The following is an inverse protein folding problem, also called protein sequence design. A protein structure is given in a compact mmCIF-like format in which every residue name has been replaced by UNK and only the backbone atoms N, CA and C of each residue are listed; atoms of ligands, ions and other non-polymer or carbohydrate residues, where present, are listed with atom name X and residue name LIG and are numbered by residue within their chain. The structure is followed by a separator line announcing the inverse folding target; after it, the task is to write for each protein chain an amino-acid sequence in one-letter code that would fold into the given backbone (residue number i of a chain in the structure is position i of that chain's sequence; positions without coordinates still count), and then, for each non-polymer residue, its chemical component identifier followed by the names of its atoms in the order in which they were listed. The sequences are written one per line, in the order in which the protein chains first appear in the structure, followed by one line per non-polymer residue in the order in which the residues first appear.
data_IF_954529301877
#
_entry.id   IF_954529301877
#
_cell.length_a   1.000
_cell.length_b   1.000
_cell.length_c   1.000
_cell.angle_alpha   90.00
_cell.angle_beta   90.00
_cell.angle_gamma   90.00
#
_symmetry.space_group_name_H-M   'P 1'
#
loop_
_entity.id
_entity.type
_entity.pdbx_description
1 polymer ?
#
# COMPACT_ATOMS: atom_id res chain seq x y z
N UNK A 1 -10.01 15.85 26.72
CA UNK A 1 -9.63 15.83 25.11
C UNK A 1 -10.48 14.76 24.52
N UNK A 2 -11.04 14.92 23.35
CA UNK A 2 -11.65 14.12 22.64
C UNK A 2 -10.77 13.06 22.20
N UNK A 3 -11.16 11.70 21.62
CA UNK A 3 -10.40 11.07 21.35
C UNK A 3 -9.55 11.25 19.59
N UNK A 4 -10.99 12.09 19.21
CA UNK A 4 -11.08 11.99 17.66
C UNK A 4 -9.66 13.35 17.95
N UNK A 5 -9.89 14.26 18.40
CA UNK A 5 -9.04 15.38 18.25
C UNK A 5 -7.55 14.86 18.90
N UNK A 6 -7.13 14.14 19.36
CA UNK A 6 -6.09 13.29 19.68
C UNK A 6 -5.06 12.74 19.00
N UNK A 7 -6.34 11.70 18.12
CA UNK A 7 -5.70 11.43 16.63
C UNK A 7 -5.52 12.11 15.07
N UNK A 8 -5.97 13.50 15.71
CA UNK A 8 -5.64 14.33 14.44
C UNK A 8 -4.64 14.73 14.84
N UNK A 9 -3.96 15.29 16.35
CA UNK A 9 -3.15 15.74 16.55
C UNK A 9 -1.49 14.90 16.59
N UNK A 10 -1.90 13.53 16.72
CA UNK A 10 -0.48 12.58 16.09
C UNK A 10 -0.98 12.33 14.78
N UNK A 11 -1.48 12.25 14.14
CA UNK A 11 -1.91 12.58 12.53
C UNK A 11 -0.88 13.78 11.76
N UNK A 12 -1.28 14.67 12.23
CA UNK A 12 -0.70 16.09 11.99
C UNK A 12 1.15 16.26 12.07
N UNK A 13 1.39 14.99 13.73
CA UNK A 13 2.68 15.04 13.25
C UNK A 13 3.68 13.40 12.27
N UNK A 14 2.68 12.37 12.75
CA UNK A 14 3.07 11.50 11.84
C UNK A 14 2.96 11.44 9.76
N UNK A 15 1.85 12.55 9.60
CA UNK A 15 1.91 12.30 7.91
C UNK A 15 3.44 12.93 7.61
N UNK A 16 3.72 13.83 7.89
CA UNK A 16 4.79 14.51 7.61
C UNK A 16 6.02 14.06 7.70
N UNK A 17 6.36 12.70 8.54
CA UNK A 17 7.27 12.01 8.94
C UNK A 17 7.08 11.07 7.58
N UNK A 18 5.99 10.25 6.93
CA UNK A 18 6.08 10.08 5.75
C UNK A 18 6.10 10.32 4.64
N UNK A 19 5.49 11.15 4.66
CA UNK A 19 6.04 12.41 3.38
C UNK A 19 7.36 12.90 3.38
N UNK A 20 8.10 13.13 3.86
CA UNK A 20 9.67 13.26 4.39
C UNK A 20 10.20 12.36 3.92
N UNK A 21 10.01 11.31 4.42
CA UNK A 21 10.66 9.90 4.14
C UNK A 21 10.43 9.13 2.78
N UNK A 22 9.31 9.23 1.85
CA UNK A 22 8.94 9.53 1.08
C UNK A 22 10.05 10.03 -0.20
N UNK A 23 9.88 11.52 0.00
CA UNK A 23 10.93 12.35 -0.61
C UNK A 23 12.00 12.04 -0.22
N UNK A 24 12.69 12.31 0.59
CA UNK A 24 14.08 11.57 1.03
C UNK A 24 14.36 10.54 0.14
N UNK A 25 13.66 9.21 0.03
CA UNK A 25 13.76 7.70 -0.75
C UNK A 25 13.83 7.85 -2.60
N UNK A 26 12.75 9.53 -2.50
CA UNK A 26 12.95 9.63 -3.97
C UNK A 26 14.35 10.40 -4.57
N UNK A 27 14.44 11.50 -3.46
CA UNK A 27 15.82 11.94 -3.94
C UNK A 27 17.36 11.68 -3.94
N UNK A 28 17.44 10.11 -3.36
CA UNK A 28 18.79 9.53 -2.90
C UNK A 28 19.39 9.33 -4.49
N UNK A 29 20.66 9.21 -4.60
CA UNK A 29 21.49 8.33 -5.71
C UNK A 29 21.68 7.44 -5.99
N UNK A 30 20.77 6.35 -5.00
CA UNK A 30 21.51 5.14 -4.43
C UNK A 30 20.46 4.09 -4.86
N UNK A 31 20.05 2.91 -4.82
CA UNK A 31 19.27 2.36 -4.97
C UNK A 31 17.76 2.51 -4.00
N UNK A 32 16.64 2.80 -4.22
CA UNK A 32 15.78 2.72 -3.59
C UNK A 32 14.77 1.74 -2.92
N UNK A 33 14.42 1.68 -1.10
CA UNK A 33 14.01 0.60 -0.74
C UNK A 33 12.80 0.84 -0.82
N UNK A 34 12.15 0.42 -1.70
CA UNK A 34 10.36 -0.05 -2.12
C UNK A 34 9.54 -0.47 -1.36
N UNK A 35 10.07 -1.03 -0.40
CA UNK A 35 9.61 -1.51 0.40
C UNK A 35 8.74 -0.57 1.65
N UNK A 36 10.18 -0.06 2.08
CA UNK A 36 10.04 1.05 3.51
C UNK A 36 8.61 2.11 2.61
N UNK A 37 9.02 2.63 0.86
CA UNK A 37 7.87 3.50 0.64
C UNK A 37 6.96 3.13 0.40
N UNK A 38 6.60 1.77 -0.26
CA UNK A 38 5.16 1.64 0.06
C UNK A 38 4.85 1.25 1.11
N UNK A 39 5.52 0.65 2.52
CA UNK A 39 5.09 0.94 4.03
C UNK A 39 4.79 2.41 4.62
N UNK A 40 5.63 3.39 4.20
CA UNK A 40 4.88 4.97 4.16
C UNK A 40 3.85 5.24 3.82
N UNK A 41 3.30 4.92 2.36
CA UNK A 41 2.23 5.53 1.65
C UNK A 41 1.04 4.49 2.21
N UNK A 42 1.34 3.08 2.84
CA UNK A 42 0.14 2.50 3.25
C UNK A 42 -0.08 2.89 4.51
N UNK A 43 0.83 3.18 5.79
CA UNK A 43 1.02 4.14 7.20
C UNK A 43 0.11 5.01 7.47
N UNK A 44 0.33 5.80 5.88
CA UNK A 44 -0.25 7.36 5.58
C UNK A 44 -1.91 7.27 5.53
N UNK A 45 -2.44 6.23 4.29
CA UNK A 45 -3.36 6.02 4.31
C UNK A 45 -4.84 5.46 5.39
N UNK A 46 -4.35 4.28 6.59
CA UNK A 46 -4.33 3.76 7.21
C UNK A 46 -4.87 5.44 8.23
N UNK A 47 -3.93 6.03 8.82
CA UNK A 47 -3.94 7.30 8.94
C UNK A 47 -4.84 8.07 9.07
N UNK A 48 -5.13 8.25 7.63
CA UNK A 48 -5.81 9.23 7.12
C UNK A 48 -6.94 8.37 7.14
N UNK A 49 -7.62 7.39 7.12
CA UNK A 49 -9.02 6.31 7.70
C UNK A 49 -9.06 6.76 8.68
N UNK A 50 -8.22 6.44 9.81
CA UNK A 50 -8.51 6.88 11.41
C UNK A 50 -9.20 8.15 11.87
N UNK A 51 -8.68 9.24 10.86
CA UNK A 51 -9.23 10.58 11.22
C UNK A 51 -10.36 11.22 10.40
N UNK A 52 -10.88 10.44 9.84
CA UNK A 52 -11.46 10.83 8.58
C UNK A 52 -11.31 11.83 7.48
N UNK A 53 -10.39 11.67 6.98
CA UNK A 53 -9.86 12.26 5.73
C UNK A 53 -9.70 11.60 4.42
N UNK A 54 -11.14 11.49 3.54
CA UNK A 54 -11.23 11.05 2.96
C UNK A 54 -10.63 11.39 1.08
N UNK A 55 -10.12 12.27 1.18
CA UNK A 55 -9.18 13.10 0.24
C UNK A 55 -7.90 12.75 0.25
N UNK A 56 -7.37 12.71 1.42
CA UNK A 56 -5.96 12.16 2.15
C UNK A 56 -5.89 10.53 1.79
N UNK A 57 -6.62 9.81 1.91
CA UNK A 57 -6.29 9.00 1.71
C UNK A 57 -6.98 8.07 0.33
N UNK A 58 -7.70 8.99 -0.40
CA UNK A 58 -7.64 8.49 -1.77
C UNK A 58 -6.66 9.14 -2.44
N UNK A 59 -5.63 10.00 -2.49
CA UNK A 59 -4.55 9.96 -3.19
C UNK A 59 -3.00 9.55 -2.78
N UNK A 60 -3.58 8.76 -0.66
CA UNK A 60 -2.65 8.00 -0.37
C UNK A 60 -2.81 6.22 -1.01
N UNK A 61 -4.09 6.02 -1.44
CA UNK A 61 -4.27 4.67 -1.81
C UNK A 61 -3.30 4.70 -3.53
N UNK A 62 -3.37 5.85 -3.84
CA UNK A 62 -2.98 5.69 -5.92
C UNK A 62 -1.53 5.62 -5.83
N UNK A 63 -1.35 6.41 -4.43
CA UNK A 63 0.55 6.37 -4.20
C UNK A 63 0.91 4.75 -3.91
N UNK A 64 0.31 3.96 -3.22
CA UNK A 64 0.50 2.94 -3.02
C UNK A 64 0.30 1.96 -4.54
N UNK A 65 -0.73 2.29 -5.08
CA UNK A 65 -0.68 1.28 -5.90
C UNK A 65 0.35 1.69 -7.08
N UNK A 66 0.82 2.65 -7.70
CA UNK A 66 1.97 3.53 -8.02
C UNK A 66 3.42 2.94 -7.45
N UNK A 67 3.89 2.89 -6.63
CA UNK A 67 5.30 2.10 -5.73
C UNK A 67 4.86 0.35 -5.73
N UNK A 68 3.56 -0.06 -5.66
CA UNK A 68 3.78 -1.45 -5.93
C UNK A 68 4.22 -1.99 -7.30
N UNK A 69 3.39 -1.27 -8.51
CA UNK A 69 4.16 -1.45 -9.87
C UNK A 69 5.35 -0.99 -9.77
N UNK A 70 6.03 0.01 -9.42
CA UNK A 70 7.17 0.18 -9.67
C UNK A 70 8.23 -0.88 -8.76
N UNK A 71 7.73 -1.41 -8.05
CA UNK A 71 8.06 -2.47 -6.76
C UNK A 71 8.88 -3.84 -7.52
N UNK A 72 7.56 -3.81 -7.81
CA UNK A 72 6.92 -5.46 -9.09
C UNK A 72 8.18 -5.08 -10.45
N UNK A 73 8.52 -3.93 -11.29
CA UNK A 73 9.28 -3.64 -12.05
C UNK A 73 8.14 -3.66 -13.46
N UNK A 74 6.88 -3.49 -13.16
CA UNK A 74 6.05 -3.20 -14.21
C UNK A 74 5.78 -1.94 -14.71
N UNK A 75 6.57 -0.90 -14.11
CA UNK A 75 6.96 0.38 -14.80
C UNK A 75 8.03 1.24 -14.34
N UNK A 76 9.07 2.08 -14.80
CA UNK A 76 10.00 2.56 -14.07
C UNK A 76 8.95 3.83 -13.31
N UNK A 77 10.28 4.25 -12.30
CA UNK A 77 9.93 5.86 -11.43
C UNK A 77 10.67 6.48 -12.75
N UNK A 78 10.07 7.29 -13.63
CA UNK A 78 10.29 8.02 -14.75
C UNK A 78 10.12 9.46 -14.23
N UNK A 79 10.13 10.19 -15.10
CA UNK A 79 10.25 11.54 -15.09
C UNK A 79 8.63 12.27 -14.58
N UNK A 80 7.66 11.43 -15.24
CA UNK A 80 6.10 12.25 -15.04
C UNK A 80 5.90 10.98 -13.39
N UNK A 81 5.95 9.58 -12.88
CA UNK A 81 5.75 9.00 -11.74
C UNK A 81 6.50 10.04 -10.66
N UNK A 82 7.98 10.42 -11.08
CA UNK A 82 8.42 11.55 -9.90
C UNK A 82 7.53 12.54 -9.82
N UNK A 83 7.13 13.54 -11.01
CA UNK A 83 6.38 14.70 -11.04
C UNK A 83 4.87 13.87 -10.04
N UNK A 84 4.22 13.47 -10.43
CA UNK A 84 2.98 12.80 -10.12
C UNK A 84 3.08 12.65 -8.43
N UNK A 85 4.03 11.96 -7.84
CA UNK A 85 4.52 11.48 -6.58
C UNK A 85 4.67 12.75 -6.13
N UNK A 86 5.83 13.55 -6.88
CA UNK A 86 5.83 15.04 -5.69
C UNK A 86 4.62 15.83 -5.02
N UNK A 87 3.69 16.35 -6.54
CA UNK A 87 2.44 16.41 -6.42
C UNK A 87 1.23 15.93 -5.55
N UNK A 88 1.19 14.77 -5.46
CA UNK A 88 0.42 14.05 -4.60
C UNK A 88 1.14 14.45 -3.33
N UNK A 89 2.21 14.56 -2.48
CA UNK A 89 2.76 14.65 -1.27
C UNK A 89 2.60 16.01 -0.98
N UNK A 90 2.82 17.08 -2.26
CA UNK A 90 2.50 18.76 -1.83
C UNK A 90 0.97 18.93 -1.33
N UNK A 91 0.19 18.12 -2.24
CA UNK A 91 -1.45 18.00 -1.91
C UNK A 91 -1.54 17.70 -0.87
N UNK A 92 -1.34 16.48 -0.26
CA UNK A 92 -1.47 16.21 1.26
C UNK A 92 -1.22 17.09 1.87
N UNK A 93 0.02 17.54 2.00
CA UNK A 93 0.44 18.75 3.19
C UNK A 93 -0.49 19.74 3.11
N UNK A 94 -0.21 20.35 2.06
CA UNK A 94 -1.26 21.78 1.94
C UNK A 94 -2.83 21.37 2.48
N UNK A 95 -3.26 20.31 1.90
CA UNK A 95 -4.31 19.83 2.35
C UNK A 95 -4.60 19.66 3.87
N UNK A 96 -3.58 19.31 4.71
CA UNK A 96 -3.28 18.83 6.16
C UNK A 96 -3.63 19.96 7.11
N UNK A 97 -3.06 20.83 6.33
CA UNK A 97 -2.40 22.19 7.20
C UNK A 97 -3.95 23.20 6.73
N UNK A 98 -4.67 23.05 5.62
CA UNK A 98 -5.94 24.19 5.37
C UNK A 98 -6.99 23.26 6.51
N UNK A 99 -6.87 21.91 6.48
CA UNK A 99 -8.00 21.38 7.80
C UNK A 99 -8.15 21.96 9.05
N UNK A 100 -7.25 22.68 9.76
CA UNK A 100 -7.14 23.31 10.66
C UNK A 100 -8.08 24.85 10.13
N UNK A 101 -7.96 25.50 9.43
CA UNK A 101 -8.93 26.53 9.13
C UNK A 101 -10.19 26.46 8.43
N UNK A 102 -10.53 24.65 8.28
CA UNK A 102 -11.76 24.66 7.76
C UNK A 102 -12.01 25.01 6.22
N UNK A 103 -11.25 25.47 5.52
CA UNK A 103 -10.99 26.03 4.38
C UNK A 103 -10.72 24.84 3.47
N UNK A 104 -10.00 23.27 3.51
CA UNK A 104 -9.51 22.63 2.96
C UNK A 104 -10.21 21.91 1.68
N UNK A 105 -9.59 22.39 0.41
CA UNK A 105 -10.44 21.69 -0.84
C UNK A 105 -8.90 20.80 -1.24
N UNK A 106 -9.02 19.70 -2.10
CA UNK A 106 -8.00 18.69 -2.40
C UNK A 106 -8.37 19.14 -4.13
N UNK A 107 -7.32 19.67 -4.69
CA UNK A 107 -6.90 19.53 -5.81
C UNK A 107 -7.50 18.26 -6.53
N UNK A 108 -7.92 17.72 -7.76
CA UNK A 108 -7.90 16.93 -8.37
C UNK A 108 -6.20 16.21 -9.30
N UNK A 109 -5.54 17.21 -9.24
CA UNK A 109 -4.81 17.43 -10.26
C UNK A 109 -3.61 16.06 -9.92
N UNK A 110 -3.42 16.23 -8.85
CA UNK A 110 -2.62 14.69 -7.73
C UNK A 110 -3.25 13.22 -8.34
N UNK A 111 -4.78 13.30 -7.91
CA UNK A 111 -5.30 11.97 -8.56
C UNK A 111 -5.58 11.55 -9.68
N UNK A 112 -5.45 12.84 -10.80
CA UNK A 112 -4.96 12.73 -11.85
C UNK A 112 -4.22 12.45 -12.41
N UNK A 113 -2.87 12.56 -11.86
CA UNK A 113 -1.32 12.47 -12.26
C UNK A 113 -1.01 10.91 -11.97
N UNK A 114 -1.36 10.63 -10.62
CA UNK A 114 -1.51 9.54 -10.24
C UNK A 114 -1.98 8.18 -11.22
N UNK A 115 -2.92 8.95 -11.79
CA UNK A 115 -4.25 7.71 -12.45
C UNK A 115 -3.58 7.82 -13.76
N UNK A 116 -3.20 8.70 -14.39
CA UNK A 116 -2.38 8.79 -15.85
C UNK A 116 -0.93 8.16 -15.87
N UNK A 117 -0.78 8.36 -14.83
CA UNK A 117 0.72 6.94 -14.18
C UNK A 117 0.54 5.49 -13.95
N UNK A 118 -0.89 4.79 -13.95
CA UNK A 118 -1.54 3.53 -14.21
C UNK A 118 -2.09 3.03 -15.28
N UNK A 119 -2.28 4.18 -15.87
CA UNK A 119 -3.42 3.90 -17.17
C UNK A 119 -2.45 3.27 -18.19
N UNK A 120 -2.45 2.13 -18.38
CA UNK A 120 -1.70 1.52 -19.33
C UNK A 120 -2.32 2.02 -21.16
N UNK A 121 -3.09 2.44 -21.15
CA UNK A 121 -4.06 2.84 -22.32
C UNK A 121 -3.14 4.57 -22.74
N UNK A 122 -2.92 4.93 -21.68
CA UNK A 122 -2.37 6.50 -21.84
C UNK A 122 -0.61 6.58 -22.45
N UNK A 123 0.08 4.89 -22.63
CA UNK A 123 1.43 4.68 -22.95
C UNK A 123 1.22 4.44 -24.50
N UNK A 124 -0.44 4.03 -24.73
CA UNK A 124 -0.80 3.53 -26.00
C UNK A 124 -1.46 4.09 -27.05
N UNK A 125 -1.12 5.44 -26.91
CA UNK A 125 -2.00 6.58 -27.78
C UNK A 125 -0.55 6.77 -28.87
N UNK A 126 -0.12 6.03 -29.83
CA UNK A 126 0.34 5.58 -31.19
C UNK A 126 -0.65 5.25 -31.95
N UNK A 127 -0.84 5.51 -32.82
CA UNK A 127 -1.62 4.90 -34.19
C UNK A 127 -1.46 3.54 -34.38
N UNK A 128 -2.33 2.70 -33.63
CA UNK A 128 -2.09 1.27 -34.48
C UNK A 128 -2.48 0.63 -35.50
N UNK A 129 -1.59 0.52 -36.33
CA UNK A 129 -1.86 0.29 -37.73
C UNK A 129 -2.50 -1.34 -37.48
N UNK A 130 -3.62 -1.70 -38.33
CA UNK A 130 -4.20 -2.73 -38.26
C UNK A 130 -3.16 -3.94 -38.70
N UNK A 131 -3.11 -4.96 -37.59
CA UNK A 131 -2.48 -6.73 -37.82
C UNK A 131 -4.05 -7.40 -38.99
N UNK A 132 -3.33 -8.19 -39.47
CA UNK A 132 -4.08 -8.99 -40.28
C UNK A 132 -4.12 -10.15 -39.19
N UNK A 133 -5.20 -10.98 -40.00
CA UNK A 133 -6.20 -11.79 -39.28
C UNK A 133 -5.37 -13.73 -39.17
N UNK A 134 -5.66 -14.06 -37.90
CA UNK A 134 -6.18 -15.72 -37.91
C UNK A 134 -5.24 -16.48 -37.76
N UNK A 135 -4.91 -18.06 -37.60
CA UNK A 135 -6.63 -18.50 -36.53
C UNK A 135 -6.25 -19.21 -35.29
N UNK A 136 -7.44 -19.93 -34.75
CA UNK A 136 -7.32 -20.21 -33.39
C UNK A 136 -7.16 -21.65 -33.25
N UNK A 137 -6.59 -22.41 -32.12
CA UNK A 137 -6.17 -23.62 -31.92
C UNK A 137 -7.52 -24.55 -30.40
N UNK A 138 -8.00 -24.72 -30.86
CA UNK A 138 -9.29 -25.29 -30.45
C UNK A 138 -9.27 -26.21 -28.77
N UNK A 139 -9.86 -26.25 -28.18
CA UNK A 139 -9.78 -26.79 -26.86
C UNK A 139 -9.33 -28.00 -26.62
N UNK A 140 -9.12 -28.70 -25.73
CA UNK A 140 -8.97 -29.87 -25.34
C UNK A 140 -9.18 -30.64 -24.46
N UNK A 141 -10.70 -30.50 -23.93
CA UNK A 141 -10.97 -31.20 -22.80
C UNK A 141 -11.28 -32.04 -22.21
N UNK A 142 -10.66 -32.95 -20.99
CA UNK A 142 -11.16 -34.64 -20.86
C UNK A 142 -10.80 -34.71 -19.23
N UNK A 143 -11.60 -34.70 -18.86
CA UNK A 143 -12.44 -35.30 -17.28
C UNK A 143 -13.43 -36.24 -17.61
N UNK A 144 -14.12 -37.14 -16.78
CA UNK A 144 -13.68 -37.41 -15.74
C UNK A 144 -13.16 -38.63 -15.10
N UNK A 145 -12.35 -39.36 -14.14
CA UNK A 145 -12.77 -40.32 -13.08
C UNK A 145 -12.45 -40.54 -11.94
N UNK A 146 -13.35 -40.30 -11.00
CA UNK A 146 -13.10 -40.95 -9.54
C UNK A 146 -13.66 -42.35 -9.27
N UNK A 147 -14.22 -42.98 -8.44
CA UNK A 147 -13.71 -43.10 -6.87
C UNK A 147 -13.06 -43.69 -6.34
N UNK A 148 -12.46 -43.88 -4.87
CA UNK A 148 -12.70 -44.36 -3.74
C UNK A 148 -11.36 -45.06 -3.47
N UNK A 149 -10.58 -44.51 -2.24
CA UNK A 149 -10.16 -45.19 -1.12
C UNK A 149 -10.17 -43.75 0.05
N UNK A 150 -10.95 -44.23 1.32
CA UNK A 150 -10.31 -43.15 2.27
C UNK A 150 -10.70 -44.46 3.69
N UNK A 151 -10.27 -44.27 4.95
CA UNK A 151 -9.50 -43.33 5.31
C UNK A 151 -8.78 -43.51 6.61
N UNK A 152 -7.67 -42.62 6.76
CA UNK A 152 -6.85 -42.66 8.22
C UNK A 152 -6.28 -41.20 8.70
N UNK A 153 -6.66 -40.77 9.45
CA UNK A 153 -6.15 -39.58 9.90
C UNK A 153 -4.69 -39.72 10.61
N UNK A 154 -3.70 -38.44 10.14
CA UNK A 154 -2.64 -38.22 10.80
C UNK A 154 -2.72 -36.50 11.15
N UNK A 155 -1.98 -36.30 12.47
CA UNK A 155 -2.52 -35.55 12.85
C UNK A 155 -0.86 -34.32 13.11
N UNK A 156 -1.35 -32.64 12.71
CA UNK A 156 -0.42 -32.03 13.43
C UNK A 156 -0.01 -32.30 14.79
N UNK A 157 1.08 -31.55 15.49
CA UNK A 157 1.32 -31.02 16.30
C UNK A 157 1.27 -29.54 15.96
N UNK A 158 0.49 -28.54 16.70
CA UNK A 158 0.33 -27.14 17.00
C UNK A 158 2.09 -26.67 17.24
N UNK A 159 2.32 -25.66 17.44
CA UNK A 159 3.14 -24.65 17.99
C UNK A 159 3.17 -24.78 19.78
N UNK A 160 4.53 -25.36 20.32
CA UNK A 160 4.31 -25.84 21.83
C UNK A 160 4.17 -24.06 22.50
N UNK A 161 3.24 -24.12 22.78
CA UNK A 161 2.92 -23.18 23.85
C UNK A 161 2.91 -24.16 25.28
N UNK A 162 4.41 -23.57 25.77
CA UNK A 162 4.72 -24.52 27.35
C UNK A 162 3.66 -23.33 28.36
N UNK A 163 2.44 -24.09 28.87
CA UNK A 163 2.14 -23.92 30.10
C UNK A 163 2.76 -24.57 30.62
N UNK A 164 2.98 -23.13 32.00
CA UNK A 164 3.82 -23.44 32.98
C UNK A 164 2.88 -23.48 34.27
N UNK A 165 2.55 -24.03 35.09
CA UNK A 165 1.80 -23.59 36.36
C UNK A 165 2.59 -23.10 37.16
N UNK A 166 1.53 -22.35 37.91
CA UNK A 166 1.79 -21.07 38.44
C UNK A 166 3.02 -21.58 40.01
N UNK A 167 2.31 -22.55 40.30
CA UNK A 167 3.89 -22.61 41.42
C UNK A 167 5.27 -23.12 40.95
N UNK A 168 5.41 -23.28 39.62
CA UNK A 168 6.47 -23.54 39.21
C UNK A 168 7.46 -21.90 39.01
N UNK A 169 6.40 -21.03 39.16
CA UNK A 169 6.72 -19.73 38.97
C UNK A 169 7.22 -19.22 40.20
N UNK A 170 6.33 -19.23 41.09
CA UNK A 170 6.75 -18.75 42.80
C UNK A 170 8.03 -19.69 43.36
N UNK A 171 8.38 -20.84 42.87
CA UNK A 171 9.77 -21.51 43.55
C UNK A 171 11.22 -20.90 43.18
N UNK A 172 10.75 -19.98 41.69
CA UNK A 172 12.34 -19.22 41.49
C UNK A 172 12.48 -18.04 42.11
N UNK A 173 11.00 -17.57 42.87
CA UNK A 173 11.14 -15.94 43.32
C UNK A 173 12.02 -16.66 44.88
N UNK A 174 11.87 -17.33 45.28
CA UNK A 174 12.44 -17.30 46.76
C UNK A 174 13.46 -17.94 46.57
N UNK A 175 14.29 -18.03 45.43
CA UNK A 175 15.63 -18.29 46.14
C UNK A 175 16.80 -17.32 44.96
N UNK A 176 16.17 -16.07 45.82
CA UNK A 176 17.18 -14.94 45.70
C UNK A 176 17.04 -14.36 46.72
#
# INVERSE_FOLDING_TARGET
MDIRQQLLAAFEIEHREHLDAIRAALAAEGPVDWHDVFRRAHSLKGAARAVDLPPVEAVSHQLEALFERISAGQRPLDRAARAATHLALDRIEAYVAATATGQASMPEDALAALNACLDPEAAASEPARPEPDSPPITPAAASPAAPAAAPEPAAEPSQAVLRVPASAVEALTRAS
#
